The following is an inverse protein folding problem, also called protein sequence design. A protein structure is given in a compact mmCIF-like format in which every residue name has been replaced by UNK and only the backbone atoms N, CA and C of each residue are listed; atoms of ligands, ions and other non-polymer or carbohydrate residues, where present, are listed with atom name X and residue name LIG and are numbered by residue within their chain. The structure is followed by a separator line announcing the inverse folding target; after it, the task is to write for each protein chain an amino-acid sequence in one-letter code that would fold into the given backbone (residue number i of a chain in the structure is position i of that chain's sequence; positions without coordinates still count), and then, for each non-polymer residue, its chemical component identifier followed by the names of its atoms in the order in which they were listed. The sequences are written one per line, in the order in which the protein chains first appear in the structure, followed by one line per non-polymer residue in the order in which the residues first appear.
data_IF_588146862882
#
_entry.id   IF_588146862882
#
_cell.length_a   1.000
_cell.length_b   1.000
_cell.length_c   1.000
_cell.angle_alpha   90.00
_cell.angle_beta   90.00
_cell.angle_gamma   90.00
#
_symmetry.space_group_name_H-M   'P 1'
#
loop_
_entity.id
_entity.type
_entity.pdbx_description
1 polymer ?
#
# COMPACT_ATOMS: atom_id res chain seq x y z
N UNK A 1 -17.30 -17.26 3.52
CA UNK A 1 -15.47 -16.55 3.71
C UNK A 1 -15.43 -15.64 2.46
N UNK A 2 -15.19 -14.20 2.92
CA UNK A 2 -14.94 -13.31 2.00
C UNK A 2 -13.26 -12.85 2.08
N UNK A 3 -12.58 -12.54 0.79
CA UNK A 3 -11.26 -12.53 0.42
C UNK A 3 -11.04 -11.45 0.48
N UNK A 4 -9.99 -10.32 0.84
CA UNK A 4 -9.53 -8.96 0.72
C UNK A 4 -8.08 -9.10 0.81
N UNK A 5 -7.83 -8.59 -0.97
CA UNK A 5 -6.52 -8.41 -1.19
C UNK A 5 -6.12 -7.40 -1.29
N UNK A 6 -4.82 -6.96 -0.25
CA UNK A 6 -4.36 -5.57 -0.18
C UNK A 6 -2.76 -5.63 -0.93
N UNK A 7 -2.51 -4.59 -1.07
CA UNK A 7 -1.19 -4.15 -1.26
C UNK A 7 -0.59 -2.70 -1.67
N UNK A 8 0.38 -2.60 -1.46
CA UNK A 8 0.73 -1.28 -1.50
C UNK A 8 1.52 -1.23 -3.36
N UNK A 9 1.29 -0.10 -3.91
CA UNK A 9 1.63 0.46 -5.24
C UNK A 9 2.76 1.36 -5.14
N UNK A 10 3.65 1.17 -5.97
CA UNK A 10 4.79 1.92 -6.61
C UNK A 10 4.46 2.72 -8.13
N UNK A 11 4.81 1.57 -8.95
CA UNK A 11 4.74 1.89 -10.22
C UNK A 11 4.63 0.33 -11.04
N UNK A 12 4.09 -0.38 -10.19
CA UNK A 12 3.66 -1.69 -11.06
C UNK A 12 2.23 -1.63 -11.67
N UNK A 13 2.48 -0.56 -12.87
CA UNK A 13 1.32 -1.01 -13.46
C UNK A 13 0.44 -2.53 -14.28
N UNK A 14 1.61 -2.86 -14.82
CA UNK A 14 1.02 -3.92 -15.29
C UNK A 14 1.23 -5.49 -14.26
N UNK A 15 1.81 -5.01 -12.78
CA UNK A 15 1.85 -6.22 -11.89
C UNK A 15 0.18 -6.13 -11.42
N UNK A 16 -0.60 -4.82 -11.43
CA UNK A 16 -1.61 -4.39 -10.93
C UNK A 16 -2.57 -5.19 -11.80
N UNK A 17 -2.48 -4.74 -13.08
CA UNK A 17 -3.34 -5.61 -14.07
C UNK A 17 -3.60 -6.83 -14.04
N UNK A 18 -2.44 -7.28 -14.05
CA UNK A 18 -3.27 -8.82 -13.94
C UNK A 18 -3.34 -9.63 -12.68
N UNK A 19 -2.76 -8.74 -11.64
CA UNK A 19 -3.58 -9.19 -10.22
C UNK A 19 -4.80 -8.92 -10.37
N UNK A 20 -5.39 -7.64 -10.96
CA UNK A 20 -6.80 -7.87 -10.47
C UNK A 20 -7.45 -8.68 -11.76
N UNK A 21 -7.13 -8.79 -12.79
CA UNK A 21 -7.83 -9.94 -13.61
C UNK A 21 -7.66 -11.44 -13.18
N UNK A 22 -6.44 -11.74 -12.47
CA UNK A 22 -6.47 -13.04 -12.11
C UNK A 22 -7.56 -13.29 -10.77
N UNK A 23 -7.67 -12.48 -9.72
CA UNK A 23 -7.89 -12.04 -8.36
C UNK A 23 -9.52 -11.76 -8.41
N UNK A 24 -9.98 -11.05 -9.41
CA UNK A 24 -11.31 -10.65 -9.56
C UNK A 24 -12.21 -11.77 -9.07
N UNK A 25 -12.49 -12.91 -9.57
CA UNK A 25 -13.25 -13.68 -9.36
C UNK A 25 -13.33 -13.91 -7.99
N UNK A 26 -12.56 -13.91 -7.05
CA UNK A 26 -11.98 -14.51 -5.68
C UNK A 26 -12.08 -13.39 -4.57
N UNK A 27 -11.83 -12.73 -4.64
CA UNK A 27 -12.10 -11.65 -4.04
C UNK A 27 -13.19 -10.36 -3.96
N UNK A 28 -13.53 -10.13 -2.71
CA UNK A 28 -14.56 -9.35 -2.21
C UNK A 28 -14.34 -7.87 -2.60
N UNK A 29 -13.02 -7.67 -2.20
CA UNK A 29 -11.98 -5.83 -2.54
C UNK A 29 -10.82 -6.16 -2.49
N UNK A 30 -10.60 -5.16 -3.28
CA UNK A 30 -9.24 -4.85 -3.93
C UNK A 30 -9.18 -3.62 -2.61
N UNK A 31 -7.48 -3.99 -1.89
CA UNK A 31 -7.38 -2.44 -0.93
C UNK A 31 -6.04 -1.97 -1.67
N UNK A 32 -5.86 -1.01 -2.16
CA UNK A 32 -4.80 -0.54 -3.45
C UNK A 32 -4.03 0.86 -1.89
N UNK A 33 -2.54 0.66 -1.47
CA UNK A 33 -2.57 1.63 -0.95
C UNK A 33 -1.58 2.49 -1.55
N UNK A 34 -1.30 3.53 -1.86
CA UNK A 34 0.22 4.36 -1.52
C UNK A 34 0.56 5.78 -1.43
N UNK A 35 1.65 5.31 -1.18
CA UNK A 35 2.49 6.49 0.22
C UNK A 35 2.84 7.95 -1.13
N UNK A 36 2.74 8.98 -0.72
CA UNK A 36 3.55 10.24 -1.35
C UNK A 36 5.13 9.84 -0.66
N UNK A 37 5.82 9.04 -0.24
CA UNK A 37 6.79 9.04 0.05
C UNK A 37 7.53 7.65 -0.40
N UNK A 38 8.31 7.40 -0.56
CA UNK A 38 9.04 6.11 -1.37
C UNK A 38 9.69 5.51 0.13
N UNK A 39 10.14 4.28 -0.14
CA UNK A 39 10.40 3.32 1.06
C UNK A 39 12.03 4.34 1.64
N UNK A 40 12.67 4.82 0.78
CA UNK A 40 14.08 5.30 1.00
C UNK A 40 12.94 6.88 1.58
N UNK A 41 12.01 7.35 1.67
CA UNK A 41 11.94 8.29 2.25
C UNK A 41 11.97 9.95 1.02
N UNK A 42 11.96 9.54 0.07
CA UNK A 42 12.05 10.60 -1.03
C UNK A 42 10.34 11.01 -1.62
N UNK A 43 10.13 11.99 -1.54
CA UNK A 43 9.05 12.69 -1.66
C UNK A 43 8.41 11.93 -3.36
N UNK A 44 7.58 11.58 -3.70
CA UNK A 44 7.22 11.44 -4.66
C UNK A 44 5.51 11.38 -5.35
N UNK A 45 5.16 11.80 -6.66
CA UNK A 45 3.91 11.39 -7.51
C UNK A 45 3.26 10.54 -6.89
N UNK A 46 1.49 10.65 -6.60
CA UNK A 46 1.07 9.50 -6.85
C UNK A 46 1.00 8.71 -8.29
N UNK A 47 1.14 7.69 -8.56
CA UNK A 47 1.06 6.88 -10.26
C UNK A 47 0.02 6.20 -10.41
N UNK A 48 -1.03 5.52 -9.10
CA UNK A 48 -2.01 4.87 -9.32
C UNK A 48 -3.32 5.55 -9.67
N UNK A 49 -4.02 5.54 -10.83
CA UNK A 49 -5.28 5.89 -11.02
C UNK A 49 -6.32 4.81 -11.45
N UNK A 50 -7.35 5.14 -10.98
CA UNK A 50 -8.33 4.01 -10.75
C UNK A 50 -8.78 4.03 -11.97
N UNK A 51 -9.06 5.07 -12.80
CA UNK A 51 -9.77 4.97 -13.55
C UNK A 51 -9.00 4.26 -15.41
N UNK A 52 -7.90 3.85 -14.72
CA UNK A 52 -7.29 3.14 -15.91
C UNK A 52 -7.86 1.36 -15.68
N UNK A 53 -8.21 1.40 -14.45
CA UNK A 53 -9.06 -0.61 -14.18
C UNK A 53 -10.50 -0.48 -14.45
N UNK A 54 -11.38 0.42 -15.45
CA UNK A 54 -12.40 0.64 -15.04
C UNK A 54 -13.39 -0.61 -14.70
N UNK A 55 -13.07 -1.82 -15.10
CA UNK A 55 -13.79 -3.37 -14.91
C UNK A 55 -13.50 -3.03 -13.35
N UNK A 56 -12.62 -2.73 -12.74
CA UNK A 56 -12.38 -3.63 -11.50
C UNK A 56 -12.89 -2.46 -10.03
N UNK A 57 -13.29 -1.00 -10.86
CA UNK A 57 -13.22 0.25 -10.12
C UNK A 57 -14.25 0.10 -8.80
N UNK A 58 -15.79 -0.92 -9.25
CA UNK A 58 -16.18 -0.63 -7.60
C UNK A 58 -16.12 -1.52 -6.99
N UNK A 59 -14.65 -2.38 -6.73
CA UNK A 59 -14.20 -3.45 -6.05
C UNK A 59 -13.02 -2.67 -5.54
N UNK A 60 -12.10 -1.64 -5.74
CA UNK A 60 -11.00 -1.11 -5.29
C UNK A 60 -11.14 0.15 -4.71
N UNK A 61 -10.75 -0.14 -3.40
CA UNK A 61 -10.51 1.25 -2.09
C UNK A 61 -9.19 1.42 -2.57
N UNK A 62 -8.76 2.98 -2.87
CA UNK A 62 -7.44 3.27 -3.05
C UNK A 62 -7.18 4.19 -1.94
N UNK A 63 -6.30 3.97 -1.36
CA UNK A 63 -5.88 4.55 -0.01
C UNK A 63 -4.46 5.60 -0.25
N UNK A 64 -4.34 6.72 0.10
CA UNK A 64 -3.33 7.69 0.32
C UNK A 64 -2.50 7.83 1.38
N UNK A 65 -1.33 7.44 2.16
CA UNK A 65 -0.49 8.27 2.81
C UNK A 65 0.06 9.16 2.60
N UNK A 66 -0.36 10.47 2.73
CA UNK A 66 0.78 11.50 3.05
C UNK A 66 1.43 11.71 3.82
N UNK A 67 1.83 11.17 4.48
CA UNK A 67 2.92 11.43 6.21
C UNK A 67 3.90 10.20 6.48
N UNK A 68 4.95 10.91 6.70
CA UNK A 68 6.14 9.87 7.50
C UNK A 68 5.42 8.85 8.65
N UNK A 69 6.21 8.32 9.00
CA UNK A 69 5.44 7.37 10.13
C UNK A 69 6.22 8.14 11.56
N UNK A 70 6.13 7.50 12.49
CA UNK A 70 6.74 8.32 13.90
C UNK A 70 7.94 7.85 13.80
N UNK A 71 8.97 8.99 14.87
CA UNK A 71 10.06 7.75 15.10
C UNK A 71 11.10 7.68 14.16
N UNK A 72 10.95 8.43 13.29
CA UNK A 72 12.17 8.00 11.82
C UNK A 72 13.23 9.06 12.67
N UNK A 73 14.64 8.17 11.89
CA UNK A 73 15.61 8.55 12.36
C UNK A 73 16.27 9.91 11.67
N UNK A 74 15.89 9.57 10.18
CA UNK A 74 16.02 10.47 9.32
C UNK A 74 17.61 10.52 8.83
N UNK A 75 17.89 11.35 7.72
CA UNK A 75 19.13 11.82 7.14
C UNK A 75 19.79 12.80 8.34
N UNK A 76 20.40 12.66 8.86
CA UNK A 76 20.85 13.56 9.81
C UNK A 76 22.24 14.03 9.14
N UNK A 77 21.95 14.73 9.12
CA UNK A 77 23.38 15.67 8.61
C UNK A 77 23.53 15.17 6.82
N UNK A 78 22.93 14.34 6.14
CA UNK A 78 23.17 13.26 5.12
C UNK A 78 24.13 12.20 5.36
N UNK A 79 24.18 11.48 6.60
CA UNK A 79 25.12 10.85 7.04
C UNK A 79 24.61 9.70 7.81
N UNK A 80 23.17 9.29 7.07
CA UNK A 80 22.95 7.99 8.01
C UNK A 80 23.05 6.83 7.48
N UNK A 81 23.53 6.15 8.65
CA UNK A 81 23.97 4.79 8.47
C UNK A 81 23.21 3.75 7.87
N UNK A 82 23.58 2.73 7.04
CA UNK A 82 22.74 1.77 6.39
C UNK A 82 21.65 1.38 7.50
N UNK A 83 22.22 1.06 8.62
CA UNK A 83 21.03 0.13 9.69
C UNK A 83 19.77 1.28 9.67
N UNK A 84 19.92 2.36 10.03
CA UNK A 84 19.52 3.73 10.11
C UNK A 84 18.33 3.82 9.01
N UNK A 85 19.01 3.68 7.63
CA UNK A 85 18.39 3.79 6.18
C UNK A 85 17.11 2.42 6.53
N UNK A 86 17.48 1.55 6.79
CA UNK A 86 17.04 0.27 6.42
C UNK A 86 15.57 0.17 7.63
N UNK A 87 15.68 0.74 8.77
CA UNK A 87 15.08 0.82 10.04
C UNK A 87 13.76 1.85 9.61
N UNK A 88 14.29 3.18 8.89
CA UNK A 88 13.21 3.94 8.40
C UNK A 88 12.32 3.25 7.33
N UNK A 89 12.82 2.51 6.21
CA UNK A 89 12.24 1.86 4.99
C UNK A 89 11.34 0.75 6.18
N UNK A 90 11.87 0.25 6.84
CA UNK A 90 10.97 -0.91 7.89
C UNK A 90 9.62 -0.35 7.86
N UNK A 91 9.94 0.89 8.79
CA UNK A 91 8.45 1.61 9.64
C UNK A 91 8.00 2.30 8.74
N UNK A 92 8.24 2.64 7.50
CA UNK A 92 7.20 3.29 6.37
C UNK A 92 6.62 2.00 5.40
N UNK A 93 7.05 0.69 5.50
CA UNK A 93 6.44 -0.17 5.50
C UNK A 93 4.95 -0.98 6.45
N UNK A 94 5.39 -0.50 7.40
CA UNK A 94 5.00 -1.14 8.10
C UNK A 94 3.80 0.26 8.50
N UNK A 95 3.81 1.45 8.42
CA UNK A 95 2.69 2.57 8.50
C UNK A 95 1.79 2.39 6.88
N UNK A 96 1.95 0.86 5.89
CA UNK A 96 0.83 1.01 4.96
C UNK A 96 0.07 -0.69 5.12
N UNK A 97 1.11 -0.87 5.91
CA UNK A 97 0.22 -2.32 6.47
C UNK A 97 -0.68 -1.19 7.48
N UNK A 98 -0.62 -1.12 8.06
CA UNK A 98 -2.05 -0.46 9.36
C UNK A 98 -2.35 0.38 8.77
N UNK A 99 -2.52 1.32 7.40
CA UNK A 99 -3.04 1.42 6.71
C UNK A 99 -4.20 0.81 6.00
N UNK A 100 -3.90 -0.12 5.86
CA UNK A 100 -4.83 -1.11 4.98
C UNK A 100 -5.80 -1.30 6.18
N UNK A 101 -4.84 -2.37 6.84
CA UNK A 101 -5.70 -3.04 8.33
C UNK A 101 -6.60 -1.66 8.69
N UNK A 102 -6.97 -0.96 8.68
CA UNK A 102 -7.90 0.33 9.22
C UNK A 102 -8.92 0.42 8.14
N UNK A 103 -9.02 -0.16 6.73
CA UNK A 103 -9.39 0.46 5.96
C UNK A 103 -10.30 -1.20 6.31
N UNK A 104 -10.57 -2.09 7.05
CA UNK A 104 -11.30 -3.31 7.01
C UNK A 104 -11.95 -3.64 8.29
N UNK A 105 -12.78 -2.39 8.30
CA UNK A 105 -13.15 -2.11 9.32
C UNK A 105 -14.60 -3.31 9.62
N UNK A 106 -15.01 -4.00 8.40
CA UNK A 106 -16.36 -4.88 8.53
C UNK A 106 -15.58 -6.15 8.10
N UNK A 107 -14.50 -6.36 7.86
CA UNK A 107 -13.68 -7.48 8.27
C UNK A 107 -13.65 -8.26 9.97
N UNK A 108 -14.33 -9.82 9.43
CA UNK A 108 -14.71 -10.74 10.57
C UNK A 108 -13.71 -12.05 10.16
N UNK A 109 -13.36 -12.49 11.35
CA UNK A 109 -12.73 -13.60 11.77
C UNK A 109 -12.75 -14.85 10.81
N UNK A 110 -13.89 -15.23 9.96
CA UNK A 110 -13.77 -16.29 8.72
C UNK A 110 -13.24 -15.66 7.43
N UNK A 111 -12.90 -14.39 7.71
CA UNK A 111 -12.35 -13.49 6.50
C UNK A 111 -10.63 -13.73 6.02
N UNK A 112 -10.67 -13.89 4.73
CA UNK A 112 -8.76 -13.81 4.22
C UNK A 112 -8.38 -12.51 4.37
N UNK A 113 -7.56 -12.32 4.71
CA UNK A 113 -6.82 -11.13 3.64
C UNK A 113 -5.13 -11.85 3.17
N UNK A 114 -4.98 -11.28 1.87
CA UNK A 114 -3.87 -12.13 1.33
C UNK A 114 -3.20 -10.55 0.79
#
# INVERSE_FOLDING_TARGET
MRIFDCTTFYSEHLMMDIRFHVLNDFVEKFIVCESTYSHSGKKKELNFDINNYPKFKDKISYIVIDEEPPNIIGNKNGLAEPFEKRSDSLKRINLSYDYMIKSLSDVNENDLII
#
